data_IF_865738327383
#
_entry.id   IF_865738327383
#
_cell.length_a   1.000
_cell.length_b   1.000
_cell.length_c   1.000
_cell.angle_alpha   90.00
_cell.angle_beta   90.00
_cell.angle_gamma   90.00
#
_symmetry.space_group_name_H-M   'P 1'
#
loop_
_entity.id
_entity.type
_entity.pdbx_description
1 polymer ?
#
# COMPACT_ATOMS: atom_id res chain seq x y z
N UNK A 1 -13.21 -12.98 -6.94
CA UNK A 1 -12.52 -12.04 -6.33
C UNK A 1 -13.01 -12.08 -4.65
N UNK A 2 -14.10 -11.79 -4.04
CA UNK A 2 -14.29 -12.09 -2.69
C UNK A 2 -13.91 -12.46 -2.40
N UNK A 3 -13.76 -14.06 -2.76
CA UNK A 3 -12.90 -15.30 -2.11
C UNK A 3 -11.44 -15.43 -2.05
N UNK A 4 -10.85 -14.47 -2.81
CA UNK A 4 -9.50 -14.23 -2.43
C UNK A 4 -9.35 -13.26 -1.60
N UNK A 5 -10.16 -12.27 -0.84
CA UNK A 5 -10.14 -11.35 0.47
C UNK A 5 -10.98 -12.14 1.64
N UNK A 6 -11.64 -13.14 1.36
CA UNK A 6 -12.61 -13.90 2.48
C UNK A 6 -11.03 -14.84 2.92
N UNK A 7 -9.91 -15.70 1.80
CA UNK A 7 -8.90 -16.10 2.01
C UNK A 7 -8.19 -15.49 3.06
N UNK A 8 -8.00 -14.32 2.33
CA UNK A 8 -7.23 -13.15 3.27
C UNK A 8 -7.55 -12.86 4.86
N UNK A 9 -8.79 -12.91 4.53
CA UNK A 9 -8.93 -12.75 6.01
C UNK A 9 -8.67 -13.88 6.78
N UNK A 10 -9.04 -15.18 6.36
CA UNK A 10 -8.96 -16.24 7.13
C UNK A 10 -7.28 -16.94 7.13
N UNK A 11 -6.24 -16.35 6.30
CA UNK A 11 -4.86 -16.37 6.86
C UNK A 11 -4.62 -15.39 8.24
N UNK A 12 -5.29 -14.22 8.72
CA UNK A 12 -4.76 -13.37 9.39
C UNK A 12 -5.20 -13.34 10.33
N UNK A 13 -6.62 -13.84 10.99
CA UNK A 13 -7.70 -13.73 11.68
C UNK A 13 -8.11 -15.48 12.37
N UNK A 14 -7.26 -15.63 12.88
CA UNK A 14 -7.84 -17.33 13.70
C UNK A 14 -9.53 -16.93 14.39
N UNK A 15 -9.74 -18.23 13.73
CA UNK A 15 -11.29 -18.41 13.76
C UNK A 15 -12.13 -17.22 13.42
N UNK A 16 -12.03 -16.75 12.53
CA UNK A 16 -13.25 -15.71 11.97
C UNK A 16 -14.29 -15.79 12.15
N UNK A 17 -15.19 -15.40 12.67
CA UNK A 17 -16.57 -15.70 12.65
C UNK A 17 -17.28 -15.75 11.02
N UNK A 18 -18.22 -17.25 10.50
CA UNK A 18 -18.54 -16.88 8.81
C UNK A 18 -19.43 -15.32 9.05
N UNK A 19 -20.14 -15.01 9.69
CA UNK A 19 -21.09 -13.88 9.62
C UNK A 19 -20.43 -12.75 9.24
N UNK A 20 -19.46 -12.54 10.31
CA UNK A 20 -18.95 -11.46 10.13
C UNK A 20 -17.77 -11.39 9.31
N UNK A 21 -17.62 -12.61 8.49
CA UNK A 21 -16.40 -12.35 7.43
C UNK A 21 -17.59 -12.00 6.39
N UNK A 22 -18.56 -12.33 6.05
CA UNK A 22 -20.35 -12.20 4.97
C UNK A 22 -20.38 -10.44 5.29
N UNK A 23 -20.08 -10.08 6.40
CA UNK A 23 -20.62 -8.43 6.19
C UNK A 23 -20.10 -7.64 6.11
N UNK A 24 -18.09 -8.31 6.38
CA UNK A 24 -16.93 -7.73 6.25
C UNK A 24 -17.31 -7.73 4.22
N UNK A 25 -17.24 -8.51 3.28
CA UNK A 25 -17.25 -9.07 1.85
C UNK A 25 -18.66 -7.59 1.59
N UNK A 26 -19.48 -7.94 2.24
CA UNK A 26 -20.74 -7.19 1.85
C UNK A 26 -20.54 -5.40 1.40
N UNK A 27 -19.45 -5.13 1.86
CA UNK A 27 -19.41 -3.86 2.44
C UNK A 27 -17.96 -3.28 0.88
N UNK A 28 -17.25 -4.18 0.11
CA UNK A 28 -16.87 -4.41 -0.39
C UNK A 28 -17.44 -4.59 -1.93
N UNK A 29 -16.79 -3.38 -2.75
CA UNK A 29 -17.64 -3.77 -4.78
C UNK A 29 -16.46 -3.85 -5.37
N UNK A 30 -16.42 -4.45 -6.20
CA UNK A 30 -15.16 -5.18 -7.02
C UNK A 30 -15.31 -3.75 -7.95
N UNK A 31 -13.87 -2.76 -8.04
CA UNK A 31 -13.51 -2.06 -9.38
C UNK A 31 -12.26 -2.56 -10.39
N UNK A 32 -12.52 -2.57 -11.66
CA UNK A 32 -11.58 -2.87 -12.37
C UNK A 32 -10.73 -1.11 -12.66
N UNK A 33 -9.59 -0.96 -12.39
CA UNK A 33 -8.83 0.64 -12.73
C UNK A 33 -7.86 0.06 -13.61
N UNK A 34 -7.72 1.24 -14.78
CA UNK A 34 -6.56 0.92 -15.76
C UNK A 34 -5.29 1.60 -15.29
N UNK A 35 -4.18 1.36 -16.08
CA UNK A 35 -3.37 1.86 -15.51
C UNK A 35 -2.96 3.97 -16.09
N UNK A 36 -2.29 4.24 -14.37
CA UNK A 36 -2.52 5.77 -14.55
C UNK A 36 -3.51 6.02 -13.88
N UNK A 37 -4.71 5.17 -13.15
CA UNK A 37 -6.10 5.95 -12.87
C UNK A 37 -5.35 6.22 -11.31
N UNK A 38 -6.06 7.21 -10.95
CA UNK A 38 -5.60 7.86 -9.45
C UNK A 38 -6.75 7.15 -8.11
N UNK A 39 -6.56 6.39 -7.67
CA UNK A 39 -6.79 6.06 -6.62
C UNK A 39 -7.77 7.08 -5.46
N UNK A 40 -6.40 7.62 -5.17
CA UNK A 40 -6.81 8.99 -4.16
C UNK A 40 -5.46 10.19 -4.82
N UNK A 41 -6.16 10.99 -5.03
CA UNK A 41 -5.54 12.32 -5.21
C UNK A 41 -5.05 13.22 -3.98
N UNK A 42 -3.44 14.24 -4.43
CA UNK A 42 -2.97 14.68 -3.30
C UNK A 42 -3.79 15.60 -2.71
N UNK A 43 -3.68 16.03 -1.64
CA UNK A 43 -3.63 17.49 -0.70
C UNK A 43 -6.00 17.33 -0.82
N UNK A 44 -6.16 15.84 -0.40
CA UNK A 44 -7.62 15.38 -0.51
C UNK A 44 -7.68 14.53 0.79
N UNK A 45 -8.57 14.51 1.49
CA UNK A 45 -9.12 13.33 2.34
C UNK A 45 -9.68 12.33 1.52
N UNK A 46 -8.99 11.22 1.83
CA UNK A 46 -9.34 9.87 1.48
C UNK A 46 -11.38 9.75 1.99
N UNK A 47 -11.69 9.29 1.16
CA UNK A 47 -12.86 8.64 1.06
C UNK A 47 -13.37 7.03 0.98
N UNK A 48 -12.49 6.61 0.62
CA UNK A 48 -12.70 4.86 0.29
C UNK A 48 -11.60 4.19 1.02
N UNK A 49 -11.45 2.84 1.35
CA UNK A 49 -10.42 1.83 1.01
C UNK A 49 -10.53 0.94 0.29
N UNK A 50 -9.46 0.75 -0.09
CA UNK A 50 -9.45 -0.38 -1.38
C UNK A 50 -8.56 -1.65 -1.17
N UNK A 51 -8.94 -2.72 -1.21
CA UNK A 51 -7.78 -4.14 -1.11
C UNK A 51 -7.78 -4.39 -2.78
N UNK A 52 -6.31 -4.65 -3.12
CA UNK A 52 -5.70 -5.15 -4.16
C UNK A 52 -5.38 -6.18 -4.34
N UNK A 53 -6.67 -6.97 -5.04
CA UNK A 53 -6.87 -8.14 -5.09
C UNK A 53 -5.68 -8.96 -6.21
N UNK A 54 -5.45 -7.84 -7.40
CA UNK A 54 -4.68 -8.09 -8.28
C UNK A 54 -4.07 -6.98 -9.09
N UNK A 55 -2.61 -6.67 -9.47
CA UNK A 55 -2.33 -5.28 -10.02
C UNK A 55 -1.43 -5.33 -9.27
N UNK A 56 -0.55 -3.33 -9.43
CA UNK A 56 0.30 -2.92 -8.01
C UNK A 56 0.01 -1.04 -8.38
N UNK A 57 -0.09 -0.61 -7.48
CA UNK A 57 -0.24 0.61 -7.40
C UNK A 57 0.73 1.15 -6.66
N UNK A 58 1.32 2.81 -6.60
CA UNK A 58 1.98 3.43 -5.98
C UNK A 58 1.73 4.15 -4.87
N UNK A 59 2.23 4.67 -3.96
CA UNK A 59 2.20 5.94 -3.05
C UNK A 59 3.17 6.79 -3.59
N UNK A 60 2.65 7.89 -3.62
CA UNK A 60 3.81 9.19 -3.66
C UNK A 60 3.32 10.69 -3.38
N UNK A 61 4.17 11.53 -3.27
CA UNK A 61 3.75 13.06 -3.00
C UNK A 61 4.84 13.72 -3.76
N UNK A 62 4.51 15.09 -3.91
CA UNK A 62 4.83 15.97 -4.68
C UNK A 62 6.18 16.81 -4.00
N UNK A 63 7.77 16.86 -3.88
CA UNK A 63 8.43 17.87 -3.02
C UNK A 63 8.10 19.33 -3.77
N UNK A 64 8.53 20.19 -2.83
CA UNK A 64 8.62 21.76 -3.13
C UNK A 64 9.57 21.94 -4.35
N UNK A 65 10.43 20.63 -5.55
CA UNK A 65 10.76 21.35 -6.51
C UNK A 65 9.77 20.17 -7.78
N UNK A 66 9.28 19.80 -7.29
CA UNK A 66 7.89 19.80 -8.14
C UNK A 66 8.48 17.71 -8.42
N UNK A 67 9.11 17.30 -8.01
CA UNK A 67 9.62 15.72 -7.63
C UNK A 67 8.41 15.17 -7.53
N UNK A 68 8.35 13.64 -8.14
CA UNK A 68 7.35 12.74 -7.37
C UNK A 68 8.52 12.36 -6.94
N UNK A 69 8.20 11.65 -5.32
CA UNK A 69 8.69 11.15 -4.35
C UNK A 69 8.18 9.72 -4.17
N UNK A 70 8.12 9.09 -4.42
CA UNK A 70 7.44 7.22 -4.64
C UNK A 70 7.63 7.15 -3.28
N UNK A 71 7.21 6.91 -2.09
CA UNK A 71 6.91 6.43 -0.92
C UNK A 71 7.14 4.77 -1.07
N UNK A 72 6.07 4.20 -1.62
CA UNK A 72 5.95 2.63 -1.62
C UNK A 72 5.43 2.06 -2.94
N UNK A 73 5.65 1.05 -3.52
CA UNK A 73 4.75 0.24 -4.27
C UNK A 73 4.35 -1.01 -4.00
N UNK A 74 2.68 -0.73 -3.91
CA UNK A 74 2.16 -1.39 -3.47
C UNK A 74 1.55 -2.66 -3.90
N UNK A 75 1.60 -3.97 -3.60
CA UNK A 75 1.14 -4.93 -4.41
C UNK A 75 -0.21 -5.89 -3.88
N UNK A 76 -0.77 -6.63 -4.52
CA UNK A 76 -1.10 -7.69 -4.60
C UNK A 76 -1.29 -7.68 -2.83
N UNK A 77 -3.09 -8.59 -2.02
CA UNK A 77 -2.97 -8.65 -1.01
C UNK A 77 -2.53 -7.52 0.32
N UNK A 78 -2.61 -6.16 -0.48
CA UNK A 78 -2.66 -5.18 0.31
C UNK A 78 -3.91 -3.69 0.13
N UNK A 79 -3.57 -3.26 1.41
CA UNK A 79 -4.76 -2.00 1.70
C UNK A 79 -3.97 -0.69 0.55
N UNK A 80 -5.08 0.04 -0.58
CA UNK A 80 -4.73 0.88 -0.63
C UNK A 80 -5.62 2.19 0.25
N UNK A 81 -4.47 2.71 0.78
CA UNK A 81 -5.44 3.75 1.92
C UNK A 81 -4.18 4.51 2.42
N UNK A 82 -4.78 5.68 2.68
CA UNK A 82 -4.00 7.20 3.44
C UNK A 82 -3.99 7.22 4.90
N UNK A 83 -2.97 6.46 5.75
CA UNK A 83 -3.46 6.32 6.88
C UNK A 83 -3.29 7.70 7.57
N UNK A 84 -2.33 9.05 6.81
CA UNK A 84 -2.43 9.92 7.86
C UNK A 84 -3.55 10.97 7.33
N UNK A 85 -4.58 10.87 6.63
CA UNK A 85 -5.85 11.12 6.20
C UNK A 85 -6.95 10.60 6.92
N UNK A 86 -6.57 9.35 7.08
CA UNK A 86 -7.53 8.33 7.72
C UNK A 86 -7.74 8.75 9.06
N UNK A 87 -6.56 9.03 9.59
CA UNK A 87 -6.58 9.36 11.34
C UNK A 87 -6.75 10.56 11.71
N UNK A 88 -5.83 11.34 10.67
CA UNK A 88 -6.53 13.18 11.05
C UNK A 88 -8.02 13.69 10.57
N UNK A 89 -8.57 12.61 9.46
CA UNK A 89 -9.34 13.68 8.91
C UNK A 89 -9.16 14.86 7.83
N UNK A 90 -8.10 15.08 7.73
CA UNK A 90 -7.22 16.42 7.24
C UNK A 90 -6.62 15.67 6.01
N UNK A 91 -6.34 17.07 4.82
CA UNK A 91 -6.18 16.35 3.67
C UNK A 91 -4.57 16.38 3.85
N UNK A 92 -4.16 15.54 2.99
CA UNK A 92 -2.27 14.84 2.82
C UNK A 92 -1.93 14.85 1.32
N UNK A 93 -0.57 15.07 1.24
CA UNK A 93 -0.04 14.94 0.26
C UNK A 93 0.19 13.83 -1.04
N UNK A 94 -0.29 12.84 -0.01
CA UNK A 94 -0.30 11.44 -0.84
C UNK A 94 -1.27 11.41 -1.74
N UNK A 95 -0.46 10.77 -3.32
CA UNK A 95 -1.25 10.46 -3.97
C UNK A 95 -1.54 8.88 -3.99
N UNK A 96 -2.48 8.10 -4.58
CA UNK A 96 -2.45 6.77 -4.59
C UNK A 96 -3.11 6.36 -6.22
N UNK A 97 -1.58 6.15 -6.94
CA UNK A 97 -1.58 5.63 -8.76
C UNK A 97 -1.56 4.32 -8.72
N UNK A 98 -2.43 3.94 -9.84
CA UNK A 98 -2.55 2.38 -10.49
C UNK A 98 -1.30 2.48 -11.68
N UNK A 99 -0.30 1.43 -10.99
CA UNK A 99 0.81 1.34 -12.19
C UNK A 99 -0.05 0.19 -13.18
N UNK A 100 -0.75 -0.78 -13.03
CA UNK A 100 -1.01 -1.50 -14.13
C UNK A 100 -2.40 -1.56 -14.22
N UNK A 101 -3.22 -2.91 -15.05
CA UNK A 101 -4.41 -3.26 -14.51
C UNK A 101 -4.78 -3.62 -13.71
N UNK A 102 -5.24 -3.11 -12.78
CA UNK A 102 -5.93 -3.51 -11.45
C UNK A 102 -7.09 -3.79 -11.19
N UNK A 103 -7.42 -5.08 -10.16
CA UNK A 103 -8.50 -5.42 -9.72
C UNK A 103 -8.46 -4.93 -8.34
N UNK A 104 -9.69 -3.98 -7.86
CA UNK A 104 -9.78 -3.68 -6.50
C UNK A 104 -11.22 -3.58 -5.96
N UNK A 105 -11.10 -4.31 -4.35
CA UNK A 105 -12.30 -4.32 -3.70
C UNK A 105 -11.86 -3.05 -2.83
N UNK A 106 -13.37 -2.42 -3.09
CA UNK A 106 -13.44 -1.25 -2.66
C UNK A 106 -14.39 -0.77 -1.37
N UNK A 107 -14.21 0.02 -0.57
CA UNK A 107 -15.50 0.18 0.46
C UNK A 107 -15.89 1.94 0.91
N UNK A 108 -16.72 2.30 1.03
CA UNK A 108 -16.49 3.68 1.50
C UNK A 108 -15.97 3.43 3.18
N UNK A 109 -15.51 4.92 3.08
CA UNK A 109 -14.95 4.99 4.87
C UNK A 109 -15.60 4.91 6.12
N UNK A 110 -16.99 5.42 5.20
CA UNK A 110 -18.10 5.75 7.04
C UNK A 110 -18.70 4.42 7.26
N UNK A 111 -18.83 3.46 6.04
CA UNK A 111 -18.77 1.95 5.93
C UNK A 111 -17.66 0.85 7.01
N UNK A 112 -16.74 1.35 6.69
CA UNK A 112 -15.13 0.86 7.40
C UNK A 112 -15.20 1.18 8.63
N UNK A 113 -15.30 2.36 9.13
CA UNK A 113 -16.00 2.95 10.57
C UNK A 113 -16.86 2.21 11.04
N UNK A 114 -18.03 2.40 10.70
CA UNK A 114 -19.10 1.38 10.84
C UNK A 114 -18.81 -0.11 11.30
N UNK A 115 -18.40 -0.71 10.44
CA UNK A 115 -17.93 -2.20 10.64
C UNK A 115 -16.63 -2.47 11.87
N UNK A 116 -16.16 -1.20 11.92
CA UNK A 116 -14.75 -1.33 12.48
C UNK A 116 -14.83 -1.53 14.30
N UNK A 117 -16.44 -0.53 14.38
CA UNK A 117 -16.88 -0.64 16.14
C UNK A 117 -17.67 -1.83 15.78
N UNK A 118 -18.09 -2.82 15.62
CA UNK A 118 -19.22 -3.51 15.67
C UNK A 118 -18.50 -4.99 15.43
N UNK A 119 -17.81 -5.08 14.65
CA UNK A 119 -17.02 -6.23 13.83
C UNK A 119 -15.98 -6.85 14.16
N UNK A 120 -15.96 -7.92 15.43
CA UNK A 120 -14.69 -7.97 15.95
C UNK A 120 -13.38 -8.82 14.93
N UNK A 121 -13.56 -9.92 13.68
CA UNK A 121 -12.94 -10.00 12.84
C UNK A 121 -12.63 -8.91 11.93
N UNK A 122 -13.31 -7.95 11.80
CA UNK A 122 -12.88 -7.06 11.17
C UNK A 122 -11.72 -5.85 11.63
N UNK A 123 -11.80 -6.05 12.84
CA UNK A 123 -11.51 -5.15 13.95
C UNK A 123 -9.42 -5.43 13.85
N UNK A 124 -9.82 -7.00 14.48
CA UNK A 124 -8.38 -7.75 14.31
C UNK A 124 -7.83 -7.99 12.90
N UNK A 125 -8.46 -7.82 11.84
CA UNK A 125 -7.74 -8.15 10.61
C UNK A 125 -7.07 -6.71 10.60
N UNK A 126 -7.34 -5.46 10.88
CA UNK A 126 -7.45 -4.14 10.24
C UNK A 126 -6.29 -4.14 11.44
N UNK A 127 -6.38 -4.51 12.85
CA UNK A 127 -5.24 -4.15 13.72
C UNK A 127 -3.60 -5.03 13.08
N UNK A 128 -4.39 -6.21 12.90
CA UNK A 128 -2.68 -7.28 12.76
C UNK A 128 -2.23 -6.54 11.44
N UNK A 129 -2.83 -6.08 10.29
CA UNK A 129 -2.32 -5.62 9.22
C UNK A 129 -1.57 -4.27 8.86
N UNK A 130 -2.41 -3.40 9.99
CA UNK A 130 -1.67 -1.99 11.16
C UNK A 130 -0.31 -2.57 11.21
N UNK A 131 -0.65 -3.64 11.87
CA UNK A 131 1.04 -4.11 12.94
C UNK A 131 2.00 -4.50 11.76
N UNK A 132 1.90 -4.98 10.91
CA UNK A 132 2.45 -5.57 10.04
C UNK A 132 3.06 -4.50 9.20
N UNK A 133 2.32 -3.62 8.61
CA UNK A 133 2.57 -2.10 8.14
C UNK A 133 3.68 -1.82 8.34
N UNK A 134 3.00 -1.48 10.48
CA UNK A 134 4.35 -0.67 11.21
C UNK A 134 5.98 -1.32 11.27
N UNK A 135 5.79 -2.57 11.02
CA UNK A 135 7.28 -3.15 11.06
C UNK A 135 7.97 -2.91 9.91
N UNK A 136 6.96 -3.07 8.71
CA UNK A 136 8.07 -2.25 7.86
C UNK A 136 8.12 -1.32 7.74
N UNK A 137 7.56 -0.27 7.75
CA UNK A 137 8.09 1.20 8.04
C UNK A 137 8.93 1.38 9.55
N UNK A 138 8.86 0.94 9.94
CA UNK A 138 9.93 0.74 10.90
C UNK A 138 11.75 -0.04 10.47
N UNK A 139 11.34 -0.84 9.87
CA UNK A 139 12.52 -1.34 9.31
C UNK A 139 13.24 -0.73 8.31
N UNK A 140 12.16 0.01 7.00
CA UNK A 140 12.64 0.97 6.22
C UNK A 140 13.27 2.23 7.15
N UNK A 141 12.77 2.77 7.87
CA UNK A 141 13.38 4.01 8.88
C UNK A 141 14.59 3.64 9.35
N UNK A 142 15.04 2.33 10.21
CA UNK A 142 16.18 2.10 10.63
C UNK A 142 17.27 2.11 9.10
N UNK A 143 16.93 1.64 8.40
CA UNK A 143 17.58 1.65 7.04
C UNK A 143 18.18 2.95 6.27
N UNK A 144 17.25 3.94 6.66
CA UNK A 144 17.40 5.39 6.47
C UNK A 144 18.30 5.78 6.82
N UNK A 145 18.02 5.44 8.35
CA UNK A 145 19.02 6.33 9.23
C UNK A 145 20.35 6.17 9.48
N UNK A 146 20.87 4.57 8.93
CA UNK A 146 22.39 3.91 8.81
C UNK A 146 22.44 3.06 8.33
N UNK A 147 21.65 2.95 6.99
CA UNK A 147 22.24 1.90 5.81
C UNK A 147 22.68 3.23 4.58
N UNK A 148 23.27 2.31 4.26
CA UNK A 148 23.88 3.17 2.54
C UNK A 148 23.53 3.17 1.74
N UNK A 149 22.85 3.44 0.74
CA UNK A 149 22.44 3.20 -0.45
C UNK A 149 22.08 2.10 -1.47
N UNK A 150 23.06 1.39 -0.93
CA UNK A 150 23.76 0.30 -1.39
C UNK A 150 22.86 -0.96 -0.94
N UNK A 151 23.08 -0.84 0.72
CA UNK A 151 22.19 -1.92 1.93
C UNK A 151 20.33 -1.64 1.62
N UNK A 152 20.14 0.06 1.22
CA UNK A 152 18.65 0.25 0.84
C UNK A 152 18.56 -0.88 -0.13
N UNK A 153 19.49 -0.58 -1.14
CA UNK A 153 18.91 -1.75 -2.32
C UNK A 153 19.25 -3.28 -2.24
N UNK A 154 19.76 -3.62 -1.36
CA UNK A 154 20.06 -4.95 -1.23
C UNK A 154 19.05 -5.55 -0.16
N UNK A 155 17.95 -4.65 0.44
CA UNK A 155 16.76 -4.94 1.23
C UNK A 155 15.67 -4.76 0.12
N UNK A 156 15.21 -4.20 -0.86
CA UNK A 156 14.28 -4.39 -1.59
C UNK A 156 14.95 -5.43 -2.41
N UNK A 157 15.69 -5.68 -2.98
CA UNK A 157 16.12 -6.97 -3.56
C UNK A 157 15.75 -8.48 -3.05
N UNK A 158 15.96 -8.07 -1.21
CA UNK A 158 15.56 -9.52 -0.48
C UNK A 158 14.10 -9.17 0.07
N UNK A 159 13.39 -8.21 -0.08
CA UNK A 159 11.97 -8.06 0.28
C UNK A 159 11.67 -8.32 -0.77
N UNK A 160 11.44 -7.59 -1.72
CA UNK A 160 10.50 -7.57 -3.23
C UNK A 160 11.47 -7.71 -4.65
N UNK A 161 11.96 -8.54 -5.32
CA UNK A 161 12.78 -8.86 -6.14
C UNK A 161 11.97 -8.14 -7.43
N UNK A 162 10.95 -8.58 -7.41
CA UNK A 162 10.01 -8.28 -8.76
C UNK A 162 10.01 -6.73 -8.61
N UNK A 163 10.03 -6.12 -8.21
CA UNK A 163 9.77 -4.59 -7.89
C UNK A 163 10.87 -4.03 -8.85
N UNK A 164 11.72 -4.29 -8.79
CA UNK A 164 13.18 -3.94 -9.98
C UNK A 164 13.18 -4.65 -11.16
N UNK A 165 12.58 -5.53 -11.83
CA UNK A 165 11.75 -6.04 -12.88
C UNK A 165 10.78 -5.39 -13.48
N UNK A 166 10.04 -4.93 -12.66
CA UNK A 166 8.43 -4.43 -12.87
C UNK A 166 8.27 -3.37 -13.43
N UNK A 167 8.93 -2.62 -12.55
CA UNK A 167 8.57 -0.95 -12.44
C UNK A 167 10.05 -0.28 -12.86
N UNK A 168 9.10 0.93 -13.45
CA UNK A 168 10.44 1.95 -13.84
C UNK A 168 11.53 2.76 -12.81
N UNK A 169 13.00 2.53 -13.47
CA UNK A 169 13.98 2.79 -12.30
C UNK A 169 13.82 4.21 -11.56
N UNK A 170 12.80 4.89 -11.96
CA UNK A 170 12.66 6.09 -10.84
C UNK A 170 12.08 6.57 -9.88
N UNK A 171 11.19 5.39 -9.99
CA UNK A 171 9.75 4.70 -8.83
C UNK A 171 10.80 4.02 -7.81
N UNK A 172 11.73 3.18 -8.05
CA UNK A 172 12.76 2.67 -7.25
C UNK A 172 13.22 3.47 -6.11
N UNK A 173 14.26 4.01 -7.37
CA UNK A 173 15.24 4.90 -6.90
C UNK A 173 14.90 6.20 -5.79
N UNK A 174 13.47 6.69 -6.40
CA UNK A 174 12.81 6.96 -5.19
C UNK A 174 12.71 6.85 -3.90
N UNK A 175 12.27 5.83 -4.12
CA UNK A 175 11.97 4.83 -2.51
C UNK A 175 13.04 4.43 -1.63
N UNK A 176 14.19 4.61 -2.23
CA UNK A 176 15.25 4.36 -1.56
C UNK A 176 16.11 5.35 -1.46
N UNK A 177 15.84 6.60 -1.83
CA UNK A 177 16.33 7.98 -1.59
C UNK A 177 17.32 8.60 -2.35
N UNK A 178 17.48 8.02 -3.70
CA UNK A 178 18.91 8.08 -4.47
C UNK A 178 18.29 8.46 -6.24
N UNK A 179 18.97 8.95 -6.82
CA UNK A 179 18.85 8.90 -8.24
C UNK A 179 18.85 7.93 -8.72
N UNK A 180 18.06 7.97 -10.09
CA UNK A 180 18.05 6.95 -11.03
C UNK A 180 19.59 6.83 -11.61
N UNK A 181 20.57 7.39 -11.93
CA UNK A 181 21.81 7.57 -12.30
C UNK A 181 22.67 6.63 -11.04
N UNK A 182 22.47 6.98 -10.02
CA UNK A 182 23.34 6.50 -8.49
C UNK A 182 22.47 4.98 -8.52
N UNK A 183 21.35 4.45 -8.95
CA UNK A 183 20.89 3.37 -8.55
C UNK A 183 21.03 2.31 -9.68
N UNK A 184 21.59 3.06 -10.68
CA UNK A 184 22.62 2.61 -11.53
C UNK A 184 23.78 1.76 -11.83
N UNK A 185 24.75 2.70 -10.88
CA UNK A 185 25.86 2.30 -10.11
C UNK A 185 26.05 1.75 -9.66
N UNK A 186 24.99 1.38 -8.24
CA UNK A 186 24.68 0.59 -7.39
C UNK A 186 24.81 -1.08 -7.90
N UNK A 187 23.39 -0.97 -9.32
CA UNK A 187 23.46 -2.27 -9.69
C UNK A 187 24.11 -2.78 -10.83
N UNK A 188 25.19 -2.23 -11.10
CA UNK A 188 26.93 -2.51 -12.12
C UNK A 188 28.34 -2.88 -10.74
N UNK A 189 27.96 -2.32 -9.61
CA UNK A 189 28.97 -3.05 -8.61
C UNK A 189 28.58 -3.86 -7.73
N UNK A 190 27.96 -5.02 -8.39
CA UNK A 190 27.44 -6.66 -8.28
C UNK A 190 29.10 -7.22 -7.74
#
# INVERSE_FOLDING_TARGET
MKNHFEDFIHRRVKKPSSQEVQEILSIFFEKKLDKGAIFKEGYTVIKKLGFLVNGSARTYFTNDKGDEITDEIVQKNNFLSDIISVRTGKKSPIVIEILEQSTVLVANMDRVWDLLDRNVTFNILIREYIGDRAMVLLKRHFMFLNGTAKERYQYILETNPEILQKFPLKYVASMIGVTPTQLSRIRKEK
#
